data_IF_536993060434
#
_entry.id   IF_536993060434
#
_cell.length_a   1.000
_cell.length_b   1.000
_cell.length_c   1.000
_cell.angle_alpha   90.00
_cell.angle_beta   90.00
_cell.angle_gamma   90.00
#
_symmetry.space_group_name_H-M   'P 1'
#
loop_
_entity.id
_entity.type
_entity.pdbx_description
1 polymer ?
#
# COMPACT_ATOMS: atom_id res chain seq x y z
N UNK A 1 -13.11 -40.40 -44.29
CA UNK A 1 -11.81 -40.21 -43.78
C UNK A 1 -11.75 -39.67 -42.03
N UNK A 2 -13.06 -40.00 -41.34
CA UNK A 2 -13.27 -40.00 -40.37
C UNK A 2 -13.49 -41.34 -39.51
N UNK A 3 -14.21 -42.34 -40.43
CA UNK A 3 -13.78 -43.83 -40.15
C UNK A 3 -12.41 -44.54 -39.75
N UNK A 4 -11.57 -44.05 -39.68
CA UNK A 4 -10.09 -44.55 -39.49
C UNK A 4 -9.69 -43.64 -38.63
N UNK A 5 -10.19 -43.11 -37.42
CA UNK A 5 -9.77 -42.30 -35.97
C UNK A 5 -10.27 -43.56 -35.20
N UNK A 6 -9.32 -43.64 -34.11
CA UNK A 6 -9.90 -44.35 -32.91
C UNK A 6 -10.49 -43.68 -32.28
N UNK A 7 -11.59 -44.72 -31.62
CA UNK A 7 -12.51 -43.98 -30.54
C UNK A 7 -11.94 -43.04 -29.61
N UNK A 8 -13.16 -42.31 -29.73
CA UNK A 8 -12.55 -41.34 -28.59
C UNK A 8 -11.67 -40.22 -29.04
N UNK A 9 -10.90 -40.34 -30.60
CA UNK A 9 -9.78 -39.11 -30.96
C UNK A 9 -10.66 -37.63 -31.00
N UNK A 10 -11.30 -37.39 -31.47
CA UNK A 10 -12.22 -36.46 -31.55
C UNK A 10 -12.63 -35.41 -30.24
N UNK A 11 -13.11 -36.66 -29.35
CA UNK A 11 -12.83 -35.98 -27.90
C UNK A 11 -12.31 -35.96 -27.77
N UNK A 12 -11.13 -36.20 -27.29
CA UNK A 12 -9.46 -35.93 -27.06
C UNK A 12 -8.73 -34.87 -27.59
N UNK A 13 -8.95 -34.71 -28.80
CA UNK A 13 -8.50 -33.34 -29.97
C UNK A 13 -9.47 -32.11 -29.50
N UNK A 14 -11.12 -32.08 -29.35
CA UNK A 14 -11.74 -30.85 -28.67
C UNK A 14 -11.40 -30.79 -27.53
N UNK A 15 -10.96 -31.74 -26.70
CA UNK A 15 -10.69 -31.38 -25.38
C UNK A 15 -9.60 -30.65 -25.15
N UNK A 16 -8.17 -30.85 -25.77
CA UNK A 16 -6.95 -30.07 -26.02
C UNK A 16 -6.88 -28.47 -26.54
N UNK A 17 -7.94 -28.66 -27.94
CA UNK A 17 -8.06 -27.38 -28.34
C UNK A 17 -8.76 -26.59 -27.48
N UNK A 18 -9.96 -27.11 -27.11
CA UNK A 18 -10.87 -25.80 -26.09
C UNK A 18 -9.95 -25.66 -24.90
N UNK A 19 -9.23 -26.72 -24.38
CA UNK A 19 -8.57 -26.16 -23.13
C UNK A 19 -7.34 -25.26 -23.25
N UNK A 20 -7.11 -25.93 -24.69
CA UNK A 20 -5.88 -24.61 -24.79
C UNK A 20 -6.04 -23.60 -25.37
N UNK A 21 -7.42 -22.93 -26.18
CA UNK A 21 -7.84 -21.87 -26.61
C UNK A 21 -7.97 -21.27 -25.39
N UNK A 22 -8.62 -21.50 -24.24
CA UNK A 22 -9.16 -20.89 -22.96
C UNK A 22 -8.11 -20.61 -22.50
N UNK A 23 -6.85 -21.41 -22.17
CA UNK A 23 -5.56 -21.29 -21.17
C UNK A 23 -5.12 -19.91 -22.12
N UNK A 24 -4.94 -20.02 -23.08
CA UNK A 24 -4.31 -18.99 -24.06
C UNK A 24 -4.95 -17.94 -24.00
N UNK A 25 -5.86 -17.62 -24.58
CA UNK A 25 -6.99 -16.62 -23.81
C UNK A 25 -7.03 -15.91 -22.60
N UNK A 26 -7.31 -16.90 -21.44
CA UNK A 26 -7.16 -16.52 -20.00
C UNK A 26 -5.49 -15.86 -20.01
N UNK A 27 -4.60 -16.31 -20.46
CA UNK A 27 -3.64 -15.78 -20.50
C UNK A 27 -2.89 -14.00 -20.62
N UNK A 28 -3.97 -14.34 -22.07
CA UNK A 28 -3.73 -13.23 -22.48
C UNK A 28 -4.24 -11.81 -21.99
N UNK A 29 -5.40 -12.00 -21.48
CA UNK A 29 -6.61 -11.23 -20.74
C UNK A 29 -5.92 -10.89 -19.60
N UNK A 30 -4.90 -11.57 -18.88
CA UNK A 30 -4.30 -11.51 -17.72
C UNK A 30 -3.19 -10.84 -18.17
N UNK A 31 -2.00 -11.06 -18.97
CA UNK A 31 -1.06 -10.16 -19.37
C UNK A 31 -1.13 -8.73 -20.11
N UNK A 32 -2.67 -8.61 -20.47
CA UNK A 32 -3.00 -7.54 -21.20
C UNK A 32 -4.10 -6.63 -20.02
N UNK A 33 -4.56 -7.17 -18.70
CA UNK A 33 -4.91 -6.45 -17.80
C UNK A 33 -6.52 -5.92 -17.74
N UNK A 34 -7.23 -7.01 -18.44
CA UNK A 34 -8.34 -6.84 -18.76
C UNK A 34 -8.85 -6.25 -17.56
N UNK A 35 -9.55 -4.92 -17.17
CA UNK A 35 -10.70 -5.22 -15.78
C UNK A 35 -11.48 -6.31 -15.37
N UNK A 36 -12.56 -5.80 -17.07
CA UNK A 36 -13.54 -6.52 -16.72
C UNK A 36 -13.34 -8.73 -16.58
N UNK A 37 -12.23 -9.04 -17.06
CA UNK A 37 -11.90 -10.52 -17.19
C UNK A 37 -11.61 -10.63 -15.63
N UNK A 38 -10.25 -9.65 -15.03
CA UNK A 38 -9.98 -9.49 -13.26
C UNK A 38 -11.23 -9.82 -12.90
N UNK A 39 -12.42 -8.90 -12.40
CA UNK A 39 -13.30 -8.68 -11.72
C UNK A 39 -15.11 -9.71 -12.15
N UNK A 40 -14.87 -10.33 -13.19
CA UNK A 40 -15.40 -11.37 -13.74
C UNK A 40 -15.24 -12.82 -13.33
N UNK A 41 -14.20 -12.97 -13.99
CA UNK A 41 -13.51 -14.45 -14.11
C UNK A 41 -12.18 -14.69 -12.97
N UNK A 42 -10.86 -13.82 -12.41
CA UNK A 42 -10.09 -14.35 -12.16
C UNK A 42 -10.50 -13.97 -10.54
N UNK A 43 -10.85 -13.08 -10.48
CA UNK A 43 -11.15 -12.80 -8.71
C UNK A 43 -12.07 -13.71 -8.20
N UNK A 44 -13.41 -13.75 -8.77
CA UNK A 44 -14.53 -14.51 -8.24
C UNK A 44 -13.39 -15.85 -7.58
N UNK A 45 -13.20 -16.51 -9.07
CA UNK A 45 -12.37 -18.09 -9.16
C UNK A 45 -11.46 -17.65 -7.75
N UNK A 46 -10.54 -16.77 -7.51
CA UNK A 46 -10.05 -16.41 -6.23
C UNK A 46 -9.79 -16.85 -4.86
N UNK A 47 -11.11 -15.38 -5.35
CA UNK A 47 -11.65 -15.15 -3.65
C UNK A 47 -12.68 -16.95 -3.58
N UNK A 48 -13.04 -17.94 -4.31
CA UNK A 48 -13.64 -19.09 -4.17
C UNK A 48 -13.28 -20.20 -3.32
N UNK A 49 -11.57 -20.22 -4.00
CA UNK A 49 -10.77 -21.48 -3.86
C UNK A 49 -9.83 -21.49 -3.19
N UNK A 50 -9.02 -19.84 -3.13
CA UNK A 50 -8.13 -19.52 -2.11
C UNK A 50 -8.34 -19.05 -1.23
N UNK A 51 -7.78 -18.64 0.41
CA UNK A 51 -8.01 -18.38 1.46
C UNK A 51 -7.32 -16.72 1.55
N UNK A 52 -7.53 -16.03 2.19
CA UNK A 52 -6.85 -14.41 2.01
C UNK A 52 -5.30 -14.30 2.10
N UNK A 53 -4.54 -15.43 3.02
CA UNK A 53 -3.48 -15.68 3.25
C UNK A 53 -2.64 -15.87 1.96
N UNK A 54 -3.33 -16.96 1.56
CA UNK A 54 -2.61 -18.03 0.52
C UNK A 54 -2.47 -16.97 -0.84
N UNK A 55 -4.03 -16.76 -1.18
CA UNK A 55 -3.81 -15.36 -2.49
C UNK A 55 -2.99 -14.34 -2.27
N UNK A 56 -2.82 -13.74 -1.51
CA UNK A 56 -1.87 -12.50 -1.09
C UNK A 56 -0.42 -13.46 -1.34
N UNK A 57 -0.27 -14.20 -0.62
CA UNK A 57 1.55 -15.05 -1.17
C UNK A 57 1.80 -15.26 -2.71
N UNK A 58 0.30 -15.87 -3.12
CA UNK A 58 0.47 -16.36 -4.51
C UNK A 58 0.94 -14.71 -5.67
N UNK A 59 -0.05 -13.47 -4.93
CA UNK A 59 -0.04 -12.55 -5.92
C UNK A 59 1.68 -11.91 -5.74
N UNK A 60 2.20 -11.76 -4.44
CA UNK A 60 3.60 -11.44 -4.44
C UNK A 60 4.37 -12.66 -5.06
N UNK A 61 4.61 -13.69 -5.05
CA UNK A 61 5.09 -14.25 -5.96
C UNK A 61 4.96 -14.17 -7.63
N UNK A 62 3.83 -13.87 -7.95
CA UNK A 62 3.76 -13.86 -9.01
C UNK A 62 4.28 -12.88 -9.64
N UNK A 63 3.94 -11.83 -8.67
CA UNK A 63 4.29 -10.31 -8.75
C UNK A 63 6.66 -9.96 -8.55
N UNK A 64 6.83 -11.22 -7.94
CA UNK A 64 8.58 -11.36 -8.06
C UNK A 64 8.69 -11.78 -9.47
N UNK A 65 8.01 -13.10 -10.09
CA UNK A 65 8.44 -13.52 -11.32
C UNK A 65 8.31 -12.78 -12.46
N UNK A 66 7.30 -11.15 -12.15
CA UNK A 66 6.95 -10.22 -13.28
C UNK A 66 5.75 -10.54 -14.12
N UNK A 67 4.97 -11.67 -13.50
CA UNK A 67 3.48 -12.13 -13.77
C UNK A 67 3.12 -11.02 -13.25
N UNK A 68 2.74 -9.64 -13.37
CA UNK A 68 2.04 -8.61 -13.80
C UNK A 68 0.85 -8.79 -14.93
N UNK A 69 -0.21 -7.93 -15.65
CA UNK A 69 -0.47 -7.05 -16.41
C UNK A 69 0.48 -6.60 -16.76
N UNK A 70 0.30 -6.26 -18.33
CA UNK A 70 2.27 -5.75 -19.25
C UNK A 70 1.90 -4.52 -20.20
N UNK A 71 0.24 -5.27 -20.54
CA UNK A 71 0.06 -4.26 -21.69
C UNK A 71 -1.55 -4.10 -21.22
N UNK A 72 -1.99 -3.05 -22.34
CA UNK A 72 -3.34 -2.35 -21.92
C UNK A 72 -3.62 -1.28 -21.64
N UNK A 73 -4.31 -0.66 -21.83
CA UNK A 73 -4.87 1.15 -21.09
C UNK A 73 -4.50 1.16 -19.39
N UNK A 74 -4.17 0.25 -18.64
CA UNK A 74 -3.38 0.20 -17.45
C UNK A 74 -2.26 0.54 -17.34
N UNK A 75 -1.51 0.64 -18.29
CA UNK A 75 0.16 0.13 -18.54
C UNK A 75 -0.11 2.48 -19.64
N UNK A 76 -1.22 2.67 -20.35
CA UNK A 76 -0.90 4.18 -20.62
C UNK A 76 -0.59 5.31 -19.53
N UNK A 77 0.42 6.16 -19.33
CA UNK A 77 0.68 7.19 -18.44
C UNK A 77 -0.21 8.63 -19.32
N UNK A 78 -0.67 9.22 -17.88
CA UNK A 78 -1.77 10.15 -18.30
C UNK A 78 -0.51 11.68 -17.93
N UNK A 79 -0.01 12.41 -18.56
CA UNK A 79 1.07 13.45 -18.46
C UNK A 79 -0.01 14.45 -16.98
N UNK A 80 -1.59 14.54 -16.71
CA UNK A 80 -2.21 15.59 -16.10
C UNK A 80 -2.02 14.96 -15.20
N UNK A 81 -1.26 13.39 -14.33
CA UNK A 81 -1.18 12.49 -13.34
C UNK A 81 0.14 13.23 -12.79
N UNK A 82 1.06 13.56 -13.31
CA UNK A 82 2.30 13.86 -13.12
C UNK A 82 2.40 14.62 -12.18
N UNK A 83 3.10 14.35 -11.19
CA UNK A 83 2.99 15.78 -9.71
C UNK A 83 4.29 15.18 -9.02
N UNK A 84 4.79 16.64 -8.27
CA UNK A 84 5.73 16.49 -7.10
C UNK A 84 5.35 16.20 -6.20
N UNK A 85 5.82 15.15 -5.66
CA UNK A 85 5.81 15.19 -3.61
C UNK A 85 7.40 14.58 -3.35
N UNK A 86 7.56 15.71 -2.24
CA UNK A 86 8.53 15.75 -1.22
C UNK A 86 10.08 15.82 -2.02
N UNK A 87 10.16 16.41 -3.40
CA UNK A 87 11.44 17.04 -3.90
C UNK A 87 11.50 16.05 -5.06
N UNK A 88 10.35 15.38 -5.09
CA UNK A 88 10.63 14.30 -6.60
C UNK A 88 9.49 14.33 -7.19
N UNK A 89 9.99 14.16 -8.45
CA UNK A 89 8.93 14.19 -9.72
C UNK A 89 8.20 13.03 -9.77
N UNK A 90 6.89 12.63 -9.52
CA UNK A 90 5.97 11.20 -9.80
C UNK A 90 5.54 11.13 -11.26
N UNK A 91 5.11 10.26 -11.55
CA UNK A 91 4.05 10.28 -12.74
C UNK A 91 3.14 9.83 -12.71
N UNK A 92 2.54 9.58 -11.36
CA UNK A 92 1.21 9.66 -10.64
C UNK A 92 1.04 9.73 -9.41
N UNK A 93 0.19 10.05 -8.85
CA UNK A 93 0.00 10.14 -7.20
C UNK A 93 -0.77 8.83 -6.37
N UNK A 94 -0.43 7.88 -7.58
CA UNK A 94 -0.81 6.21 -6.95
C UNK A 94 0.40 5.55 -6.57
N UNK A 95 0.23 5.15 -5.29
CA UNK A 95 1.19 4.12 -4.82
C UNK A 95 0.70 2.55 -4.15
N UNK A 96 1.46 1.72 -3.64
CA UNK A 96 0.95 0.48 -3.35
C UNK A 96 1.44 0.70 -1.44
N UNK A 97 0.60 0.97 -1.07
CA UNK A 97 0.44 0.89 0.46
C UNK A 97 1.89 -0.11 1.07
N UNK A 98 2.41 0.14 2.33
CA UNK A 98 2.89 -1.00 3.54
C UNK A 98 1.89 -2.54 3.89
N UNK A 99 2.47 -3.30 3.91
CA UNK A 99 1.73 -4.49 3.85
C UNK A 99 2.03 -5.37 3.15
N UNK A 100 1.89 -4.76 1.98
CA UNK A 100 1.50 -5.27 0.62
C UNK A 100 2.82 -6.58 0.34
N UNK A 101 3.70 -6.05 0.13
CA UNK A 101 5.43 -6.50 -0.02
C UNK A 101 5.99 -6.40 1.27
N UNK A 102 5.62 -7.50 2.05
CA UNK A 102 6.27 -7.00 3.57
C UNK A 102 7.71 -7.03 3.58
N UNK A 103 8.17 -8.33 2.56
CA UNK A 103 9.61 -9.00 2.88
C UNK A 103 10.47 -8.58 1.60
N UNK A 104 10.14 -7.50 0.54
CA UNK A 104 10.74 -7.00 -0.30
C UNK A 104 10.49 -7.66 -1.79
N UNK A 105 10.18 -8.89 -1.43
CA UNK A 105 10.06 -10.17 -2.58
C UNK A 105 10.03 -9.59 -4.18
N UNK A 106 8.97 -8.10 -4.16
CA UNK A 106 8.50 -8.42 -5.63
C UNK A 106 9.24 -6.70 -6.10
N UNK A 107 9.74 -5.82 -5.41
CA UNK A 107 10.22 -4.34 -5.51
C UNK A 107 10.27 -3.89 -6.76
N UNK A 108 11.17 -4.83 -7.45
CA UNK A 108 11.51 -4.45 -8.88
C UNK A 108 10.31 -4.61 -9.87
N UNK A 109 9.36 -5.83 -10.07
CA UNK A 109 8.60 -6.12 -10.77
C UNK A 109 7.37 -5.09 -10.73
N UNK A 110 7.29 -4.32 -8.89
CA UNK A 110 6.37 -3.68 -8.90
C UNK A 110 6.75 -2.17 -9.30
N UNK A 111 8.04 -2.24 -9.18
CA UNK A 111 8.47 -0.44 -9.26
C UNK A 111 7.91 -0.22 -11.01
N UNK A 112 8.39 -1.29 -11.88
CA UNK A 112 8.49 -1.43 -13.31
C UNK A 112 7.47 -1.95 -13.95
N UNK A 113 6.42 -2.51 -13.96
CA UNK A 113 5.04 -3.21 -14.17
C UNK A 113 4.26 -2.87 -13.80
N UNK A 114 4.03 -2.33 -12.02
CA UNK A 114 2.15 -2.36 -11.54
C UNK A 114 2.02 -0.76 -11.68
N UNK A 115 2.82 0.18 -12.28
CA UNK A 115 2.28 1.19 -12.62
C UNK A 115 1.88 2.45 -11.35
N UNK A 116 2.54 2.01 -10.26
CA UNK A 116 2.37 2.63 -9.05
C UNK A 116 3.60 3.97 -9.37
N UNK A 117 3.26 5.09 -9.08
CA UNK A 117 4.03 6.48 -8.74
C UNK A 117 5.11 6.33 -7.46
N UNK A 118 4.68 5.36 -6.87
CA UNK A 118 5.11 5.11 -5.29
C UNK A 118 5.01 3.66 -4.63
N UNK A 119 5.61 2.84 -4.30
CA UNK A 119 6.00 2.04 -3.46
C UNK A 119 6.65 1.72 -2.19
N UNK A 120 5.68 1.34 -1.31
CA UNK A 120 5.97 0.87 0.25
C UNK A 120 6.19 -0.52 0.32
N UNK A 121 7.56 -0.98 0.97
CA UNK A 121 7.46 -2.43 1.64
C UNK A 121 7.67 -2.02 2.99
N UNK A 122 7.12 -3.45 3.72
CA UNK A 122 7.03 -3.47 4.95
C UNK A 122 5.76 -4.00 5.66
N UNK A 123 5.24 -3.68 6.65
CA UNK A 123 6.38 -3.26 7.84
C UNK A 123 7.81 -4.14 8.08
N UNK A 124 8.64 -3.92 8.50
CA UNK A 124 10.01 -4.47 8.39
C UNK A 124 10.16 -4.77 9.79
N UNK A 125 10.78 -5.75 10.86
CA UNK A 125 11.22 -5.61 11.87
C UNK A 125 12.84 -5.81 11.95
N UNK A 126 13.55 -5.66 13.09
CA UNK A 126 14.65 -5.88 13.00
C UNK A 126 15.12 -7.98 13.46
N UNK A 127 14.43 -7.94 13.70
CA UNK A 127 14.76 -9.67 13.87
C UNK A 127 13.21 -10.11 13.36
N UNK A 128 13.57 -11.22 12.82
CA UNK A 128 12.43 -12.11 11.66
C UNK A 128 11.43 -12.58 12.57
N UNK A 129 10.25 -12.76 12.51
CA UNK A 129 9.06 -13.46 13.31
C UNK A 129 8.35 -13.55 12.46
N UNK A 130 7.26 -14.76 13.21
CA UNK A 130 6.11 -15.19 12.27
C UNK A 130 4.97 -14.43 11.99
N UNK A 131 4.59 -13.41 12.96
CA UNK A 131 3.54 -12.85 13.12
C UNK A 131 2.82 -13.40 14.13
N UNK A 132 1.32 -12.91 14.44
CA UNK A 132 0.29 -13.70 15.02
C UNK A 132 -0.16 -15.35 14.50
N UNK A 133 -0.96 -16.26 15.07
CA UNK A 133 -1.27 -17.37 14.51
C UNK A 133 -2.37 -17.25 13.33
N UNK A 134 -2.37 -18.37 12.57
CA UNK A 134 -3.44 -18.15 11.23
C UNK A 134 -4.65 -19.25 11.91
N UNK A 135 -6.01 -18.81 11.27
CA UNK A 135 -6.30 -17.86 10.66
C UNK A 135 -6.30 -16.27 10.85
N UNK A 136 -5.54 -15.06 9.99
CA UNK A 136 -5.19 -14.20 10.30
C UNK A 136 -5.36 -13.02 9.13
N UNK A 137 -6.10 -12.86 8.31
CA UNK A 137 -6.54 -12.45 6.95
C UNK A 137 -8.02 -13.02 6.70
N UNK A 138 -8.87 -12.03 6.59
CA UNK A 138 -9.93 -12.55 6.08
C UNK A 138 -10.76 -11.61 5.71
N UNK A 139 -11.66 -11.77 4.59
CA UNK A 139 -11.68 -10.99 3.45
C UNK A 139 -13.48 -11.30 3.64
N UNK A 140 -13.75 -9.89 3.70
CA UNK A 140 -15.44 -9.31 3.76
C UNK A 140 -15.90 -9.24 2.31
N UNK A 141 -16.63 -9.91 1.49
CA UNK A 141 -16.19 -9.50 0.29
C UNK A 141 -17.58 -8.77 -0.31
N UNK A 142 -18.48 -9.17 0.82
CA UNK A 142 -19.60 -8.43 0.27
C UNK A 142 -19.76 -6.86 0.83
N UNK A 143 -18.66 -6.58 1.89
CA UNK A 143 -18.34 -5.40 2.38
C UNK A 143 -16.73 -4.83 1.27
N UNK A 144 -16.72 -5.08 0.91
CA UNK A 144 -15.10 -5.19 0.19
C UNK A 144 -14.21 -4.63 1.00
N UNK A 145 -14.12 -5.38 2.11
CA UNK A 145 -13.40 -5.18 3.10
C UNK A 145 -12.35 -6.25 3.76
N UNK A 146 -11.26 -5.80 4.53
CA UNK A 146 -10.35 -6.80 4.98
C UNK A 146 -10.13 -6.27 6.64
N UNK A 147 -10.50 -7.34 6.62
CA UNK A 147 -9.97 -7.75 8.62
C UNK A 147 -8.70 -8.47 8.74
N UNK A 148 -7.35 -7.88 9.01
CA UNK A 148 -6.06 -8.71 9.59
C UNK A 148 -6.04 -8.46 11.01
N UNK A 149 -4.84 -9.56 11.59
CA UNK A 149 -4.06 -9.51 12.80
C UNK A 149 -2.70 -10.26 12.51
N UNK A 150 -2.17 -9.96 11.36
CA UNK A 150 -1.29 -10.38 10.97
C UNK A 150 0.12 -10.35 12.63
N UNK A 151 -0.11 -9.17 12.60
CA UNK A 151 1.29 -8.82 13.86
C UNK A 151 2.62 -8.69 13.42
N UNK A 152 2.74 -8.09 12.48
CA UNK A 152 4.20 -7.79 11.25
C UNK A 152 5.10 -9.43 11.33
N UNK A 153 4.63 -9.92 10.48
CA UNK A 153 5.29 -11.22 9.99
C UNK A 153 6.18 -10.81 8.76
N UNK A 154 7.30 -11.01 9.58
CA UNK A 154 8.67 -10.30 8.79
C UNK A 154 9.83 -10.85 8.90
N UNK A 155 10.09 -11.24 7.58
CA UNK A 155 11.57 -11.97 8.07
C UNK A 155 12.85 -11.01 7.80
N UNK A 156 13.11 -10.59 8.81
CA UNK A 156 13.56 -9.33 9.56
C UNK A 156 14.60 -8.77 8.41
N UNK A 157 15.04 -7.26 9.18
CA UNK A 157 15.97 -6.42 8.16
C UNK A 157 17.03 -6.79 7.85
N UNK A 158 18.08 -8.10 8.19
CA UNK A 158 19.01 -8.28 7.44
C UNK A 158 18.57 -8.96 6.28
N UNK A 159 17.43 -10.00 5.99
CA UNK A 159 16.80 -10.63 4.70
C UNK A 159 16.53 -9.52 3.66
N UNK A 160 15.59 -8.66 4.69
CA UNK A 160 15.04 -7.66 3.72
C UNK A 160 15.89 -6.61 2.63
N UNK A 161 16.85 -6.22 3.57
CA UNK A 161 18.08 -5.48 3.61
C UNK A 161 18.93 -6.33 2.23
N UNK A 162 19.13 -6.96 1.94
CA UNK A 162 19.42 -7.53 0.77
C UNK A 162 18.58 -7.80 0.06
N UNK A 163 17.17 -7.86 -0.70
CA UNK A 163 16.48 -7.76 -1.39
C UNK A 163 16.76 -6.50 -1.49
N UNK A 164 16.25 -5.20 -0.83
CA UNK A 164 16.25 -3.97 -1.30
C UNK A 164 17.51 -3.75 -1.95
N UNK A 165 18.91 -3.63 -1.15
CA UNK A 165 20.20 -3.88 -2.04
C UNK A 165 20.26 -3.94 -3.59
N UNK A 166 19.43 -5.20 -3.74
CA UNK A 166 19.36 -6.03 -5.04
C UNK A 166 18.60 -5.48 -5.91
N UNK A 167 17.47 -4.78 -5.25
CA UNK A 167 16.47 -3.77 -6.29
C UNK A 167 16.82 -2.46 -6.83
N UNK A 168 17.41 -1.63 -5.64
CA UNK A 168 17.93 -0.33 -5.80
C UNK A 168 18.87 -0.27 -6.70
N UNK A 169 20.16 -1.33 -6.46
CA UNK A 169 21.17 -1.53 -7.81
C UNK A 169 20.50 -1.86 -9.23
N UNK A 170 19.41 -2.54 -9.28
CA UNK A 170 18.57 -2.69 -10.69
C UNK A 170 17.88 -1.25 -11.34
N UNK A 171 17.54 -0.45 -10.19
CA UNK A 171 16.47 0.52 -10.45
C UNK A 171 16.74 1.46 -11.40
N UNK A 172 16.42 1.43 -12.72
CA UNK A 172 16.69 2.59 -13.48
C UNK A 172 15.96 3.95 -12.95
N UNK A 173 16.27 5.00 -13.35
CA UNK A 173 15.92 6.67 -13.04
C UNK A 173 14.32 6.77 -13.42
N UNK A 174 13.49 7.44 -12.49
CA UNK A 174 12.23 7.71 -12.57
C UNK A 174 11.15 6.89 -12.97
N UNK A 175 11.12 5.80 -12.13
CA UNK A 175 10.03 4.69 -12.08
C UNK A 175 9.08 5.31 -10.94
N UNK A 176 9.50 4.48 -9.50
CA UNK A 176 8.42 4.72 -8.84
C UNK A 176 9.77 5.55 -7.60
N UNK A 177 8.54 6.55 -6.53
CA UNK A 177 9.40 6.76 -5.15
C UNK A 177 9.59 5.13 -4.53
N UNK A 178 10.57 5.66 -3.67
CA UNK A 178 10.59 3.90 -2.65
C UNK A 178 10.40 3.91 -1.26
N UNK A 179 9.53 3.74 -0.85
CA UNK A 179 9.38 3.91 0.84
C UNK A 179 9.80 2.32 1.66
N UNK A 180 10.67 2.28 2.72
CA UNK A 180 10.55 1.32 3.75
C UNK A 180 9.57 1.67 4.50
N UNK A 181 8.90 0.75 5.27
CA UNK A 181 8.13 1.10 6.10
C UNK A 181 8.84 0.31 7.50
N UNK A 182 9.40 0.74 8.65
CA UNK A 182 9.56 0.33 9.88
C UNK A 182 8.70 -0.18 11.04
N UNK A 183 8.88 -1.14 11.62
CA UNK A 183 8.22 -1.34 13.07
C UNK A 183 8.82 -1.90 13.69
N UNK A 184 8.26 -2.13 15.38
CA UNK A 184 8.97 -3.13 16.21
C UNK A 184 8.63 -4.81 16.34
N UNK A 185 9.80 -5.32 16.77
CA UNK A 185 9.28 -6.79 17.03
C UNK A 185 8.43 -7.01 18.23
N UNK A 186 7.30 -8.04 18.57
CA UNK A 186 6.75 -7.84 19.37
C UNK A 186 7.42 -8.46 20.74
N UNK A 187 8.42 -8.39 21.03
CA UNK A 187 9.19 -9.05 22.01
C UNK A 187 9.98 -8.03 23.13
N UNK A 188 10.28 -6.82 21.93
CA UNK A 188 11.38 -5.81 21.94
C UNK A 188 10.82 -5.31 23.18
N UNK A 189 12.13 -4.37 24.05
CA UNK A 189 11.75 -3.53 25.40
C UNK A 189 11.71 -2.27 24.70
N UNK A 190 12.30 -1.65 23.71
CA UNK A 190 12.40 -0.35 23.53
C UNK A 190 12.45 -0.03 22.13
N UNK A 191 11.03 0.37 21.95
CA UNK A 191 10.91 0.65 20.58
C UNK A 191 11.92 1.63 19.69
N UNK A 192 12.64 2.63 20.45
CA UNK A 192 13.57 3.09 19.95
C UNK A 192 14.69 2.47 19.02
N UNK A 193 15.23 1.68 19.64
CA UNK A 193 16.12 0.50 19.19
C UNK A 193 15.81 -0.16 17.79
N UNK A 194 14.65 -0.55 17.78
CA UNK A 194 13.73 -1.09 16.71
C UNK A 194 14.00 -0.22 15.82
N UNK A 195 13.41 0.64 15.86
CA UNK A 195 13.76 2.01 14.98
C UNK A 195 14.71 2.29 14.47
N UNK A 196 15.85 2.77 15.64
CA UNK A 196 17.04 2.76 14.70
C UNK A 196 17.86 1.75 14.04
N UNK A 197 17.80 0.51 14.40
CA UNK A 197 18.07 -0.29 13.27
C UNK A 197 17.97 -0.54 11.77
N UNK A 198 16.27 -0.14 12.07
CA UNK A 198 15.61 0.15 10.66
C UNK A 198 16.37 1.74 10.13
N UNK A 199 16.53 2.25 10.37
CA UNK A 199 16.93 3.42 10.52
C UNK A 199 18.04 3.37 9.26
N UNK A 200 19.05 2.53 10.50
CA UNK A 200 20.26 2.00 9.92
C UNK A 200 20.53 0.90 8.73
N UNK A 201 19.66 0.48 8.78
CA UNK A 201 19.95 -0.68 7.86
C UNK A 201 19.13 0.15 6.76
N UNK A 202 18.19 0.66 6.46
CA UNK A 202 17.01 1.37 5.12
C UNK A 202 17.53 2.27 4.77
N UNK A 203 18.21 3.78 5.42
CA UNK A 203 18.12 5.03 5.23
C UNK A 203 19.05 5.10 4.07
N UNK A 204 19.88 5.04 3.91
CA UNK A 204 20.78 4.51 2.59
C UNK A 204 20.33 4.28 1.12
N UNK A 205 19.41 3.50 1.39
CA UNK A 205 18.35 2.59 0.62
C UNK A 205 17.12 2.87 0.06
N UNK A 206 16.74 3.88 0.63
CA UNK A 206 15.10 4.75 0.31
C UNK A 206 15.27 6.09 0.29
N UNK A 207 14.25 6.32 -0.60
CA UNK A 207 13.94 7.34 -0.26
C UNK A 207 13.30 8.49 0.62
N UNK A 208 11.95 7.48 1.16
CA UNK A 208 11.35 7.32 2.56
C UNK A 208 11.52 6.08 3.13
N UNK A 209 11.38 6.92 4.95
CA UNK A 209 11.12 5.68 5.65
C UNK A 209 9.92 6.10 6.27
N UNK A 210 9.13 4.82 6.63
CA UNK A 210 8.08 5.25 7.87
C UNK A 210 8.00 4.80 9.42
N UNK A 211 8.13 5.76 9.79
CA UNK A 211 7.74 5.39 11.11
C UNK A 211 6.22 4.76 11.59
N UNK A 212 5.68 3.57 11.83
CA UNK A 212 4.85 2.98 11.67
C UNK A 212 4.59 2.16 13.34
N UNK A 213 3.68 3.53 13.87
CA UNK A 213 3.39 3.61 15.03
C UNK A 213 1.60 3.30 15.72
N UNK A 214 1.22 2.53 14.36
CA UNK A 214 -0.37 2.36 14.37
C UNK A 214 -1.07 1.38 13.75
N UNK A 215 -0.87 -0.04 13.84
CA UNK A 215 -0.75 -1.05 13.79
C UNK A 215 -1.73 -1.37 15.33
N UNK A 216 -3.05 -2.30 14.73
CA UNK A 216 -3.40 -2.92 16.00
C UNK A 216 -2.97 -4.09 16.79
N UNK A 217 -2.25 -4.26 15.77
CA UNK A 217 -1.96 -6.12 16.04
C UNK A 217 -0.89 -6.31 16.38
N UNK A 218 0.36 -5.21 17.14
CA UNK A 218 1.42 -5.36 18.17
C UNK A 218 0.85 -4.46 19.38
N UNK A 219 0.82 -5.24 20.42
CA UNK A 219 0.53 -5.14 21.61
C UNK A 219 1.38 -3.50 21.85
N UNK A 220 0.64 -2.65 22.42
CA UNK A 220 1.28 -1.38 23.24
C UNK A 220 2.13 -0.50 21.68
N UNK A 221 1.53 -0.56 20.49
CA UNK A 221 2.43 0.04 19.59
C UNK A 221 1.55 1.12 19.64
N UNK A 222 -0.06 1.41 19.56
CA UNK A 222 -0.52 2.56 19.15
C UNK A 222 -0.10 3.47 20.49
N UNK A 223 0.13 3.11 21.75
CA UNK A 223 0.26 4.56 22.83
C UNK A 223 1.67 4.92 22.73
N UNK A 224 2.40 4.81 21.29
CA UNK A 224 3.58 5.32 21.00
C UNK A 224 3.04 6.90 20.10
N UNK A 225 1.98 6.90 20.27
CA UNK A 225 1.06 8.13 19.60
C UNK A 225 0.79 9.04 20.47
N UNK A 226 0.85 8.58 21.60
CA UNK A 226 0.95 9.82 22.95
C UNK A 226 1.97 10.42 22.54
N UNK A 227 1.94 11.85 22.71
CA UNK A 227 2.95 12.98 22.78
C UNK A 227 4.14 12.46 23.03
N UNK A 228 4.03 12.71 24.36
CA UNK A 228 5.58 12.23 25.17
C UNK A 228 6.20 11.08 24.64
N UNK A 229 5.94 9.90 23.94
CA UNK A 229 6.11 9.06 23.75
C UNK A 229 6.55 9.28 22.21
N UNK A 230 5.74 9.71 21.33
CA UNK A 230 6.21 10.23 19.97
C UNK A 230 7.09 11.12 20.16
N UNK A 231 7.52 12.34 20.89
CA UNK A 231 8.46 13.25 21.13
C UNK A 231 9.35 12.11 20.97
N UNK A 232 10.07 11.48 22.40
CA UNK A 232 10.86 10.76 22.41
C UNK A 232 11.45 10.08 21.07
N UNK A 233 10.15 9.49 20.72
CA UNK A 233 10.46 8.29 19.56
C UNK A 233 10.99 9.39 18.52
N UNK A 234 10.35 10.64 17.50
CA UNK A 234 10.84 11.41 16.54
C UNK A 234 12.25 11.61 16.95
N UNK A 235 12.95 11.93 18.49
CA UNK A 235 14.00 12.68 18.60
C UNK A 235 14.78 12.33 18.32
N UNK A 236 14.67 10.51 18.71
CA UNK A 236 15.68 9.81 18.19
C UNK A 236 15.83 9.13 17.24
N UNK A 237 14.82 9.06 16.12
CA UNK A 237 14.92 8.65 15.25
C UNK A 237 15.58 10.13 14.06
N UNK A 238 15.62 10.82 14.43
CA UNK A 238 16.31 12.23 13.88
C UNK A 238 17.51 12.07 14.34
N UNK A 239 17.74 12.07 15.29
CA UNK A 239 19.28 11.96 15.98
C UNK A 239 20.27 10.66 14.94
N UNK A 240 19.53 9.75 15.04
CA UNK A 240 19.77 8.15 14.39
C UNK A 240 20.02 8.40 12.92
N UNK A 241 18.91 9.53 12.12
CA UNK A 241 19.17 9.61 10.57
C UNK A 241 20.01 10.68 10.86
N UNK A 242 20.34 12.00 11.00
CA UNK A 242 21.07 13.10 11.17
C UNK A 242 22.27 12.36 11.58
N UNK A 243 23.02 11.65 11.96
CA UNK A 243 24.49 11.23 12.47
C UNK A 243 24.82 10.19 11.49
N UNK A 244 24.07 9.66 10.64
CA UNK A 244 24.33 8.93 9.41
C UNK A 244 25.23 9.87 8.11
N UNK A 245 25.23 11.44 8.35
CA UNK A 245 25.55 12.09 7.29
C UNK A 245 25.53 11.96 5.62
N UNK A 246 24.40 10.86 6.08
CA UNK A 246 24.17 10.75 3.83
C UNK A 246 23.68 12.01 3.49
N UNK A 247 24.85 11.28 1.76
CA UNK A 247 24.71 12.50 0.80
C UNK A 247 23.54 12.93 0.20
N UNK A 248 22.14 11.79 0.07
CA UNK A 248 20.89 11.62 0.22
C UNK A 248 20.19 11.36 1.14
N UNK A 249 19.81 12.00 2.08
CA UNK A 249 18.72 12.10 3.34
C UNK A 249 17.55 11.64 2.55
N UNK A 250 17.08 9.79 3.14
CA UNK A 250 15.42 9.55 3.04
C UNK A 250 14.65 10.71 3.70
N UNK A 251 13.18 11.30 2.80
CA UNK A 251 12.14 11.75 4.13
C UNK A 251 11.86 10.88 4.81
N UNK A 252 11.27 11.44 5.86
CA UNK A 252 10.69 10.52 7.57
C UNK A 252 9.09 10.58 7.12
N UNK A 253 8.62 9.84 7.47
CA UNK A 253 7.14 9.95 7.09
C UNK A 253 6.70 9.36 8.77
N UNK A 254 5.36 9.63 9.06
CA UNK A 254 4.83 8.79 10.24
C UNK A 254 3.25 8.61 9.36
N UNK A 255 3.26 6.88 10.57
CA UNK A 255 1.57 6.31 9.57
C UNK A 255 0.92 6.37 11.20
N UNK A 256 -0.05 6.79 11.32
CA UNK A 256 -1.39 7.01 11.92
C UNK A 256 -2.45 6.81 11.69
N UNK A 257 -3.21 5.88 13.23
CA UNK A 257 -4.29 5.28 13.48
C UNK A 257 -5.37 6.34 12.50
N UNK A 258 -6.10 5.77 12.14
CA UNK A 258 -7.73 6.32 12.10
C UNK A 258 -8.58 6.98 13.31
N UNK A 259 -7.81 5.83 14.26
CA UNK A 259 -9.00 5.65 15.68
C UNK A 259 -8.49 6.79 16.60
N UNK A 260 -8.36 7.32 16.17
CA UNK A 260 -7.46 8.99 17.24
C UNK A 260 -8.59 9.93 17.47
N UNK A 261 -8.77 10.36 18.98
CA UNK A 261 -9.08 11.26 19.42
C UNK A 261 -8.92 12.60 19.02
N UNK A 262 -9.97 13.33 19.07
CA UNK A 262 -9.85 14.88 18.67
C UNK A 262 -8.37 15.49 19.78
N UNK A 263 -8.68 15.78 20.55
CA UNK A 263 -6.94 15.53 21.00
C UNK A 263 -5.57 14.54 20.70
N UNK A 264 -5.66 13.95 20.74
CA UNK A 264 -4.76 13.27 19.95
C UNK A 264 -4.32 13.33 18.96
N UNK A 265 -5.38 13.93 18.10
CA UNK A 265 -4.80 14.62 16.31
C UNK A 265 -3.97 15.48 17.11
N UNK A 266 -4.71 16.56 17.41
CA UNK A 266 -4.25 17.83 18.20
C UNK A 266 -2.60 17.73 18.59
N UNK A 267 -2.39 16.82 19.19
CA UNK A 267 -0.85 16.54 20.15
C UNK A 267 -0.06 15.53 19.06
N UNK A 268 -0.52 15.08 18.18
CA UNK A 268 0.12 14.44 16.35
C UNK A 268 0.61 16.08 15.92
N UNK A 269 -0.52 16.56 15.48
CA UNK A 269 0.06 17.50 15.22
C UNK A 269 1.02 18.71 15.15
N UNK A 270 0.60 19.23 16.45
CA UNK A 270 1.87 19.79 17.23
C UNK A 270 3.07 19.00 16.51
N UNK A 271 3.61 17.95 17.35
CA UNK A 271 4.52 17.32 16.74
C UNK A 271 5.21 17.22 15.53
N UNK A 272 3.83 17.00 14.55
CA UNK A 272 4.94 16.90 12.94
C UNK A 272 5.08 18.22 12.13
N UNK A 273 4.50 19.44 12.85
CA UNK A 273 4.50 20.65 12.13
C UNK A 273 6.18 21.31 12.98
N UNK A 274 6.47 20.88 14.35
CA UNK A 274 7.89 21.31 15.03
C UNK A 274 8.89 20.39 14.37
N UNK A 275 9.56 21.16 13.44
CA UNK A 275 10.97 20.99 12.51
C UNK A 275 11.53 20.15 13.55
N UNK A 276 11.68 20.03 14.73
CA UNK A 276 12.83 19.30 15.74
C UNK A 276 12.98 17.91 16.10
N UNK A 277 11.30 17.44 15.51
CA UNK A 277 11.14 16.33 15.22
C UNK A 277 11.44 15.58 13.96
N UNK A 278 11.48 16.03 12.47
CA UNK A 278 12.11 16.15 11.85
C UNK A 278 10.97 14.61 10.64
N UNK A 279 10.12 15.45 11.07
CA UNK A 279 8.43 14.45 10.15
C UNK A 279 8.45 15.55 8.98
N UNK A 280 8.58 14.91 7.92
CA UNK A 280 8.83 15.51 6.09
C UNK A 280 6.65 15.09 5.87
N UNK A 281 6.33 14.16 6.36
CA UNK A 281 5.14 13.87 6.12
C UNK A 281 4.32 13.19 7.06
N UNK A 282 2.69 13.19 6.33
CA UNK A 282 2.16 11.90 7.60
C UNK A 282 1.74 10.46 6.72
N UNK A 283 1.48 9.84 6.84
CA UNK A 283 0.64 8.47 6.00
C UNK A 283 -0.59 8.35 7.01
N UNK A 284 -1.76 8.64 6.38
CA UNK A 284 -3.49 8.79 7.01
C UNK A 284 -4.58 7.87 6.08
N UNK A 285 -4.43 6.71 6.58
CA UNK A 285 -4.41 6.02 7.80
C UNK A 285 -3.54 4.41 8.02
N UNK A 286 -3.31 4.09 8.60
CA UNK A 286 -3.12 2.72 9.18
C UNK A 286 -4.77 1.79 9.13
N UNK A 287 -5.28 1.05 9.35
CA UNK A 287 -6.60 0.22 9.28
C UNK A 287 -7.40 0.48 10.94
N UNK A 288 -8.27 0.44 10.96
CA UNK A 288 -9.45 0.65 12.36
C UNK A 288 -9.71 -0.42 12.64
N UNK A 289 -9.64 -0.27 14.26
CA UNK A 289 -10.29 -1.09 15.00
C UNK A 289 -12.00 -1.29 14.98
N UNK A 290 -12.44 -0.19 14.63
CA UNK A 290 -13.91 -0.04 14.51
C UNK A 290 -14.65 -0.79 13.41
N UNK A 291 -15.90 -1.54 13.85
CA UNK A 291 -16.66 -2.01 12.93
C UNK A 291 -17.99 -1.31 12.52
N UNK A 292 -18.25 -1.04 11.78
CA UNK A 292 -19.32 0.37 11.14
C UNK A 292 -20.46 -0.95 11.17
N UNK A 293 -21.71 -0.51 11.82
CA UNK A 293 -23.28 -1.45 11.82
C UNK A 293 -23.35 -1.50 10.61
N UNK A 294 -22.82 -1.15 8.93
CA UNK A 294 -23.24 -1.25 7.93
C UNK A 294 -22.56 -2.57 7.43
N UNK A 295 -21.48 -3.10 8.16
CA UNK A 295 -20.49 -4.70 7.86
C UNK A 295 -21.85 -5.58 7.76
N UNK A 296 -22.03 -6.30 6.40
CA UNK A 296 -23.06 -7.97 6.68
C UNK A 296 -22.08 -9.52 6.67
N UNK A 297 -20.69 -9.26 6.04
CA UNK A 297 -20.05 -10.32 6.50
C UNK A 297 -20.02 -11.12 7.24
N UNK A 298 -20.12 -11.72 7.05
CA UNK A 298 -20.01 -12.82 8.76
C UNK A 298 -18.93 -13.23 9.50
N UNK A 299 -17.73 -12.65 8.97
CA UNK A 299 -16.49 -12.03 9.55
C UNK A 299 -16.31 -11.29 9.89
N UNK A 300 -17.32 -10.21 10.41
CA UNK A 300 -17.20 -9.14 10.59
C UNK A 300 -16.89 -8.75 12.00
N UNK A 301 -17.37 -9.60 12.75
CA UNK A 301 -16.50 -9.56 14.50
C UNK A 301 -14.88 -10.39 14.53
N UNK A 302 -14.52 -10.45 13.51
CA UNK A 302 -13.27 -11.10 13.55
C UNK A 302 -12.16 -9.93 14.04
N UNK A 303 -11.17 -10.36 15.49
CA UNK A 303 -9.93 -9.71 15.51
C UNK A 303 -9.21 -8.59 14.67
N UNK A 304 -8.83 -7.83 15.16
CA UNK A 304 -7.82 -7.29 13.93
C UNK A 304 -8.14 -5.82 13.42
N UNK A 305 -7.23 -5.26 12.85
CA UNK A 305 -7.61 -4.02 12.02
C UNK A 305 -8.55 -4.48 10.32
N UNK A 306 -9.40 -3.55 10.31
CA UNK A 306 -10.41 -3.39 9.11
C UNK A 306 -9.99 -2.37 8.37
N UNK A 307 -9.85 -3.12 7.31
CA UNK A 307 -9.10 -1.86 5.89
C UNK A 307 -10.42 -2.53 4.42
N UNK A 308 -9.92 -1.87 3.69
CA UNK A 308 -10.92 -1.58 1.98
C UNK A 308 -12.21 -0.64 2.78
N UNK A 309 -13.31 -0.83 1.19
CA UNK A 309 -14.48 0.28 1.35
C UNK A 309 -15.10 0.81 2.71
N UNK A 310 -15.40 0.13 3.82
CA UNK A 310 -15.99 0.45 4.89
C UNK A 310 -15.02 1.72 5.67
N UNK A 311 -13.57 1.53 5.41
CA UNK A 311 -12.36 2.42 5.74
C UNK A 311 -12.91 3.73 5.47
N UNK A 312 -12.90 3.70 4.07
CA UNK A 312 -12.91 5.23 3.13
C UNK A 312 -13.69 6.52 3.72
N UNK A 313 -14.50 6.57 4.20
CA UNK A 313 -15.20 7.90 5.10
C UNK A 313 -14.13 8.32 6.32
N UNK A 314 -13.81 7.17 7.40
CA UNK A 314 -13.35 7.53 8.19
C UNK A 314 -11.72 8.38 7.96
N UNK A 315 -11.23 7.41 7.29
CA UNK A 315 -10.10 7.52 6.63
C UNK A 315 -9.94 9.11 5.67
N UNK A 316 -10.75 9.18 4.98
CA UNK A 316 -10.89 10.59 4.27
C UNK A 316 -11.17 11.89 5.25
N UNK A 317 -12.13 11.36 6.39
CA UNK A 317 -12.28 12.97 7.65
C UNK A 317 -10.65 12.80 8.17
N UNK A 318 -10.22 11.49 8.68
CA UNK A 318 -8.98 11.82 9.44
C UNK A 318 -7.91 12.98 8.09
N UNK A 319 -7.55 12.28 7.23
CA UNK A 319 -7.03 13.15 6.20
C UNK A 319 -7.17 14.85 6.32
N UNK A 320 -8.56 15.28 6.32
CA UNK A 320 -9.55 16.28 6.32
C UNK A 320 -9.16 17.52 7.72
N UNK A 321 -8.93 16.50 8.90
CA UNK A 321 -8.95 16.78 10.11
C UNK A 321 -6.94 17.61 10.20
N UNK A 322 -6.45 16.16 10.01
CA UNK A 322 -4.79 16.36 9.96
C UNK A 322 -4.40 17.43 8.91
N UNK A 323 -4.72 17.59 7.96
CA UNK A 323 -4.52 18.76 6.86
C UNK A 323 -5.20 20.07 7.31
N UNK A 324 -6.48 20.29 8.03
CA UNK A 324 -6.70 21.63 8.78
C UNK A 324 -5.53 21.74 10.13
N UNK A 325 -5.10 20.97 10.72
CA UNK A 325 -4.41 20.91 12.35
C UNK A 325 -2.98 21.39 12.15
N UNK A 326 -2.74 20.49 10.33
CA UNK A 326 -1.30 20.89 10.31
C UNK A 326 -1.30 22.66 9.27
N UNK A 327 -2.25 22.82 9.06
CA UNK A 327 -2.54 23.78 8.55
C UNK A 327 -1.78 23.72 6.67
N UNK A 328 -1.86 22.43 6.51
CA UNK A 328 -1.50 22.38 4.68
C UNK A 328 0.20 22.24 4.79
N UNK A 329 0.74 22.46 6.02
CA UNK A 329 2.09 22.60 6.20
C UNK A 329 2.78 21.09 5.81
N UNK A 330 2.53 19.98 6.50
CA UNK A 330 2.82 18.60 6.33
C UNK A 330 2.29 18.17 5.46
N UNK A 331 2.79 17.38 3.84
CA UNK A 331 2.37 16.45 3.21
C UNK A 331 1.78 15.19 3.71
N UNK A 332 0.66 15.34 2.93
CA UNK A 332 0.16 13.70 3.22
C UNK A 332 -0.22 13.19 2.35
N UNK A 333 0.27 11.49 2.45
CA UNK A 333 -0.26 9.73 2.06
C UNK A 333 -1.53 10.04 2.36
N UNK A 334 -2.53 9.97 1.92
CA UNK A 334 -4.00 9.51 2.05
C UNK A 334 -4.50 7.70 1.47
N UNK A 335 -4.36 7.25 2.44
CA UNK A 335 -4.98 5.46 2.35
C UNK A 335 -5.61 5.07 3.17
N UNK A 336 -6.40 4.36 2.35
CA UNK A 336 -8.13 3.68 3.27
C UNK A 336 -9.07 3.82 2.33
N UNK A 337 -9.25 2.49 1.49
CA UNK A 337 -10.70 2.07 1.48
C UNK A 337 -10.80 2.94 -0.12
N UNK A 338 -9.44 3.32 -1.26
CA UNK A 338 -9.41 3.84 -2.36
C UNK A 338 -9.41 2.30 -2.96
N UNK A 339 -10.74 2.42 -4.53
CA UNK A 339 -11.09 1.60 -5.23
C UNK A 339 -10.98 2.26 -6.46
N UNK A 340 -11.21 3.18 -6.94
CA UNK A 340 -11.65 4.09 -8.10
C UNK A 340 -10.85 5.50 -7.98
N UNK A 341 -10.80 6.03 -9.17
CA UNK A 341 -10.33 7.43 -9.24
C UNK A 341 -11.10 8.43 -8.80
N UNK A 342 -12.31 8.32 -8.32
CA UNK A 342 -13.13 9.27 -7.57
C UNK A 342 -12.83 9.10 -6.16
N UNK A 343 -12.44 8.20 -5.65
CA UNK A 343 -12.01 8.01 -4.17
C UNK A 343 -10.53 8.11 -3.83
N UNK A 344 -9.67 8.71 -4.36
CA UNK A 344 -8.65 8.74 -4.99
C UNK A 344 -8.49 10.23 -4.48
N UNK A 345 -9.26 11.29 -5.46
CA UNK A 345 -9.41 12.78 -5.82
C UNK A 345 -10.50 12.63 -4.31
N UNK A 346 -10.85 12.24 -3.95
CA UNK A 346 -11.75 13.11 -2.81
C UNK A 346 -10.79 12.98 -1.38
N UNK A 347 -10.01 12.30 -1.62
CA UNK A 347 -8.60 12.11 -0.40
C UNK A 347 -8.22 13.34 -1.26
N UNK A 348 -7.82 13.63 -2.32
CA UNK A 348 -6.68 14.78 -2.84
C UNK A 348 -8.06 15.97 -2.43
N UNK A 349 -8.34 16.09 -2.26
CA UNK A 349 -9.34 17.24 -1.97
C UNK A 349 -9.70 17.06 -0.48
N UNK A 350 -9.33 16.34 0.16
CA UNK A 350 -9.26 16.49 1.67
C UNK A 350 -8.11 17.14 2.20
N UNK A 351 -7.16 16.98 1.40
CA UNK A 351 -5.88 17.07 1.83
C UNK A 351 -4.56 16.54 1.60
N UNK A 352 -4.66 15.33 0.89
CA UNK A 352 -3.39 14.63 0.61
C UNK A 352 -2.34 14.89 -0.69
N UNK A 353 -1.85 15.02 -0.96
CA UNK A 353 -0.91 15.30 -1.97
C UNK A 353 -1.02 14.21 -2.51
N UNK A 354 -0.83 12.84 -2.34
CA UNK A 354 -0.58 11.17 -3.18
C UNK A 354 -1.34 10.48 -2.16
N UNK A 355 -1.67 9.12 -2.88
CA UNK A 355 -2.82 8.37 -2.11
C UNK A 355 -1.73 6.63 -2.42
N UNK A 356 -2.71 5.82 -1.40
CA UNK A 356 -2.13 4.55 -1.45
C UNK A 356 -3.11 3.39 -1.27
N UNK A 357 -2.73 2.42 -2.12
CA UNK A 357 -3.99 1.52 -2.20
C UNK A 357 -3.44 0.25 -1.43
N UNK A 358 -4.46 -0.97 -1.41
CA UNK A 358 -4.15 -1.85 -0.86
C UNK A 358 -5.18 -3.28 -1.66
N UNK A 359 -6.06 -2.89 -0.61
CA UNK A 359 -7.31 -4.05 -0.49
C UNK A 359 -8.42 -3.81 -1.71
N UNK A 360 -8.36 -2.66 -2.67
CA UNK A 360 -8.33 -2.97 -3.91
C UNK A 360 -8.01 -3.79 -5.15
N UNK A 361 -6.67 -4.28 -4.88
CA UNK A 361 -5.75 -5.14 -5.40
C UNK A 361 -6.36 -6.83 -5.19
N UNK A 362 -7.24 -7.07 -3.52
CA UNK A 362 -7.44 -7.96 -3.25
C UNK A 362 -8.93 -8.38 -3.48
N UNK A 363 -9.62 -7.51 -4.29
CA UNK A 363 -11.04 -7.76 -4.87
C UNK A 363 -10.54 -7.65 -6.55
N UNK A 364 -9.85 -6.48 -6.71
CA UNK A 364 -9.78 -6.51 -8.32
C UNK A 364 -8.79 -7.05 -9.31
N UNK A 365 -8.10 -7.27 -8.31
CA UNK A 365 -6.17 -7.57 -9.05
C UNK A 365 -5.65 -6.33 -9.58
N UNK A 366 -4.35 -6.39 -10.20
CA UNK A 366 -3.21 -5.54 -10.17
C UNK A 366 -4.14 -4.74 -11.33
N UNK A 367 -5.04 -4.72 -12.52
CA UNK A 367 -5.17 -3.82 -13.70
C UNK A 367 -6.12 -2.77 -12.78
N UNK A 368 -6.29 -2.72 -11.39
CA UNK A 368 -6.88 -1.55 -10.15
C UNK A 368 -6.00 0.06 -10.40
N UNK A 369 -4.50 -0.41 -10.15
CA UNK A 369 -3.87 0.07 -10.23
C UNK A 369 -3.30 1.82 -11.12
N UNK A 370 -3.72 2.07 -11.91
CA UNK A 370 -3.92 2.77 -13.13
C UNK A 370 -5.10 3.44 -14.11
N UNK A 371 -5.64 2.11 -14.59
CA UNK A 371 -7.24 2.86 -15.32
C UNK A 371 -8.25 3.09 -14.52
N UNK A 372 -8.34 2.65 -13.75
CA UNK A 372 -9.51 2.49 -12.25
C UNK A 372 -9.22 4.59 -11.86
N UNK A 373 -8.16 4.58 -12.69
CA UNK A 373 -7.54 6.40 -11.82
C UNK A 373 -7.77 7.72 -12.87
N UNK A 374 -8.22 6.70 -13.92
CA UNK A 374 -8.57 7.82 -15.31
C UNK A 374 -9.29 9.01 -15.11
N UNK A 375 -10.30 8.53 -13.94
CA UNK A 375 -11.32 9.94 -13.63
C UNK A 375 -10.87 10.92 -13.00
N UNK A 376 -9.32 10.35 -11.83
CA UNK A 376 -8.81 11.74 -11.28
C UNK A 376 -8.24 13.08 -12.64
N UNK A 377 -7.60 12.14 -13.81
CA UNK A 377 -7.01 13.17 -14.39
C UNK A 377 -8.58 14.57 -15.16
N UNK A 378 -9.49 13.26 -15.28
CA UNK A 378 -10.82 14.16 -15.73
C UNK A 378 -11.28 15.34 -14.78
N UNK A 379 -11.20 14.53 -13.28
CA UNK A 379 -12.09 15.56 -12.30
C UNK A 379 -10.40 16.80 -12.43
N UNK A 380 -9.35 16.47 -12.50
CA UNK A 380 -8.14 17.50 -11.62
C UNK A 380 -8.45 18.50 -13.42
N UNK A 381 -8.63 18.01 -14.62
CA UNK A 381 -8.86 19.06 -15.67
C UNK A 381 -9.76 19.82 -15.60
N UNK A 382 -11.33 19.36 -14.71
CA UNK A 382 -12.12 20.26 -14.58
C UNK A 382 -12.18 21.00 -13.89
N UNK A 383 -11.52 20.48 -12.20
CA UNK A 383 -10.77 21.64 -11.35
C UNK A 383 -9.82 22.85 -11.20
N UNK A 384 -8.76 22.05 -12.30
CA UNK A 384 -7.59 23.11 -12.88
C UNK A 384 -8.23 24.20 -14.09
N UNK A 385 -9.67 23.83 -14.40
CA UNK A 385 -10.46 25.03 -15.37
C UNK A 385 -11.56 25.44 -14.53
N UNK A 386 -11.50 25.60 -13.39
CA UNK A 386 -11.90 25.87 -12.16
C UNK A 386 -11.33 26.58 -10.75
N UNK A 387 -10.24 26.91 -11.48
CA UNK A 387 -8.51 27.13 -10.11
C UNK A 387 -8.75 26.60 -8.99
N UNK A 388 -9.37 24.75 -8.72
CA UNK A 388 -9.22 24.51 -7.52
C UNK A 388 -7.98 23.84 -7.65
N UNK A 389 -6.91 23.43 -8.14
CA UNK A 389 -5.81 22.46 -7.95
C UNK A 389 -4.35 23.61 -7.77
N UNK A 390 -4.76 24.45 -7.75
CA UNK A 390 -3.63 25.58 -8.24
C UNK A 390 -3.39 26.24 -6.90
N UNK A 391 -4.95 26.32 -5.74
CA UNK A 391 -5.01 26.71 -4.24
C UNK A 391 -4.60 25.29 -3.74
N UNK A 392 -4.61 24.29 -4.14
CA UNK A 392 -4.08 22.84 -3.34
C UNK A 392 -2.29 22.34 -3.61
N UNK A 393 -2.07 23.54 -4.98
CA UNK A 393 -1.09 23.38 -4.90
C UNK A 393 0.06 24.57 -4.33
N UNK A 394 -0.42 25.39 -3.64
CA UNK A 394 0.12 26.75 -3.06
C UNK A 394 0.09 26.03 -1.61
#
# INVERSE_FOLDING_TARGET
>A
MYSRLPTGYITKSTVIIVSGGLLGYGGLEMLWGSETFYDKAVMPMVHKYVDGETSHNLAIRFASWGVLPRFGPNHKEYPELACKFLGKSLKNPVGLAAGFDKNGEAILSMAELSGFGLIEVGTVTPIPQPGNPKPRVFRLLEDEGIINRYGFNSEGATKVLKRVKTARANWKENFAMFGVNLGKNKASGDAKVDYEIGINSFAPHCDYLVINVSSPNTPGLRSLQNKTDLENLLLHAKYVLDARKLESRPKVLLKISPDLTGSERQDIAQVVNDPKFGVDALIVSNTTISRPATLVNECKNEAGGLSGAPLRQMSTECVRTMYKLTKGQVPIIGCGGISSGEDAYEKIRAGASVVQLYSAIAFHGFPSSRSRYRGVGDYQGIDSKLGIIDYLKQ
#
